data_IF_477893487111
#
_entry.id   IF_477893487111
#
_cell.length_a   1.000
_cell.length_b   1.000
_cell.length_c   1.000
_cell.angle_alpha   90.00
_cell.angle_beta   90.00
_cell.angle_gamma   90.00
#
_symmetry.space_group_name_H-M   'P 1'
#
loop_
_entity.id
_entity.type
_entity.pdbx_description
1 polymer ?
#
# COMPACT_ATOMS: atom_id res chain seq x y z
N UNK A 1 31.65 13.57 -7.17
CA UNK A 1 30.32 12.91 -5.80
C UNK A 1 29.49 14.43 -5.75
N UNK A 2 27.99 13.58 -6.19
CA UNK A 2 27.46 14.64 -5.90
C UNK A 2 26.98 14.29 -4.29
N UNK A 3 26.45 15.21 -3.74
CA UNK A 3 25.49 15.36 -2.36
C UNK A 3 24.15 14.77 -2.71
N UNK A 4 24.15 13.33 -2.68
CA UNK A 4 22.66 13.09 -2.81
C UNK A 4 21.86 14.36 -0.93
N UNK A 5 20.89 14.98 -2.27
CA UNK A 5 19.80 15.74 -1.50
C UNK A 5 18.77 14.76 -0.75
N UNK A 6 18.81 14.97 0.67
CA UNK A 6 18.20 14.47 1.11
C UNK A 6 16.21 14.19 0.55
N UNK A 7 16.06 14.56 -0.65
CA UNK A 7 14.83 14.64 -1.42
C UNK A 7 14.87 13.61 -2.22
N UNK A 8 15.55 12.45 -2.44
CA UNK A 8 15.83 11.31 -3.78
C UNK A 8 15.30 10.31 -3.19
N UNK A 9 14.18 9.85 -2.31
CA UNK A 9 14.00 8.60 -1.79
C UNK A 9 12.92 8.34 -2.63
N UNK A 10 12.91 6.81 -3.42
CA UNK A 10 11.36 6.20 -4.12
C UNK A 10 10.66 6.49 -3.65
N UNK A 11 10.02 6.55 -2.64
CA UNK A 11 8.54 6.79 -1.70
C UNK A 11 8.39 8.01 -1.29
N UNK A 12 7.12 8.80 -1.36
CA UNK A 12 6.72 9.29 0.22
C UNK A 12 6.43 8.54 1.16
N UNK A 13 6.82 9.00 2.90
CA UNK A 13 6.32 8.45 3.92
C UNK A 13 5.89 9.44 4.76
N UNK A 14 4.64 9.24 5.19
CA UNK A 14 3.97 10.52 5.84
C UNK A 14 3.70 9.62 7.16
N UNK A 15 4.78 9.75 7.92
CA UNK A 15 4.48 8.88 9.42
C UNK A 15 3.67 7.89 9.57
N UNK A 16 3.82 6.99 8.26
CA UNK A 16 3.16 5.51 8.47
C UNK A 16 4.41 4.67 8.89
N UNK A 17 5.28 4.69 8.35
CA UNK A 17 6.67 3.58 8.50
C UNK A 17 8.12 4.61 9.44
N UNK A 18 8.35 4.55 10.14
CA UNK A 18 9.75 5.11 10.18
C UNK A 18 10.72 5.24 8.96
N UNK A 19 11.06 6.44 8.71
CA UNK A 19 12.13 7.03 7.52
C UNK A 19 13.40 5.87 8.05
N UNK A 20 13.94 6.06 8.75
CA UNK A 20 15.46 5.26 9.35
C UNK A 20 14.96 3.55 9.07
N UNK A 21 14.04 3.04 9.58
CA UNK A 21 13.95 1.78 9.05
C UNK A 21 13.95 1.67 7.75
N UNK A 22 13.20 2.21 7.01
CA UNK A 22 12.74 2.03 5.68
C UNK A 22 14.05 1.98 4.98
N UNK A 23 15.13 3.01 5.19
CA UNK A 23 16.46 3.32 4.89
C UNK A 23 17.18 2.55 5.30
N UNK A 24 17.69 2.06 6.03
CA UNK A 24 18.31 0.98 6.74
C UNK A 24 18.07 -0.47 6.96
N UNK A 25 16.87 -0.68 7.32
CA UNK A 25 16.41 -2.29 8.31
C UNK A 25 15.54 -2.75 6.73
N UNK A 26 14.54 -2.41 6.39
CA UNK A 26 13.76 -2.99 5.44
C UNK A 26 14.80 -3.77 4.67
N UNK A 27 15.90 -3.06 3.88
CA UNK A 27 16.50 -4.07 2.60
C UNK A 27 17.62 -5.08 3.26
N UNK A 28 17.26 -5.11 5.03
CA UNK A 28 17.80 -6.37 5.94
C UNK A 28 17.10 -7.64 6.44
N UNK A 29 15.60 -7.09 5.76
CA UNK A 29 14.62 -8.46 5.79
C UNK A 29 14.73 -9.32 4.47
N UNK A 30 14.45 -10.46 5.16
CA UNK A 30 14.28 -11.77 3.93
C UNK A 30 13.49 -11.85 3.06
N UNK A 31 11.92 -10.69 2.90
CA UNK A 31 11.18 -10.53 2.14
C UNK A 31 12.40 -9.17 0.81
N UNK A 32 13.24 -8.62 1.28
CA UNK A 32 13.43 -8.32 0.42
C UNK A 32 14.75 -8.53 -0.46
N UNK A 33 15.31 -10.37 0.04
CA UNK A 33 15.76 -10.98 -1.05
C UNK A 33 14.71 -11.67 -2.10
N UNK A 34 14.15 -11.10 -2.68
CA UNK A 34 12.82 -11.12 -3.86
C UNK A 34 13.20 -10.89 -5.30
N UNK A 35 15.06 -11.01 -5.64
CA UNK A 35 15.60 -9.65 -6.98
C UNK A 35 14.72 -10.71 -8.31
N UNK A 36 14.09 -11.69 -8.07
CA UNK A 36 14.45 -12.95 -9.46
C UNK A 36 12.63 -12.53 -9.54
N UNK A 37 11.78 -12.74 -8.73
CA UNK A 37 10.20 -11.73 -8.67
C UNK A 37 10.14 -10.54 -9.07
N UNK A 38 10.70 -9.72 -8.41
CA UNK A 38 11.02 -8.13 -8.80
C UNK A 38 11.18 -7.87 -10.10
N UNK A 39 12.05 -8.84 -10.65
CA UNK A 39 12.61 -8.08 -11.91
C UNK A 39 11.76 -8.25 -12.63
N UNK A 40 11.22 -9.42 -12.73
CA UNK A 40 9.96 -10.34 -13.64
C UNK A 40 8.91 -9.05 -13.78
N UNK A 41 8.31 -9.62 -12.35
CA UNK A 41 7.04 -7.72 -11.91
C UNK A 41 7.66 -6.47 -12.72
N UNK A 42 8.54 -6.04 -12.67
CA UNK A 42 9.12 -5.03 -12.82
C UNK A 42 9.42 -4.81 -14.70
N UNK A 43 9.86 -6.25 -15.11
CA UNK A 43 9.47 -6.08 -16.51
C UNK A 43 8.31 -6.45 -17.27
N UNK A 44 7.55 -6.31 -16.51
CA UNK A 44 6.31 -6.73 -17.22
C UNK A 44 5.45 -5.64 -16.84
N UNK A 45 5.70 -4.59 -15.50
CA UNK A 45 4.94 -3.29 -15.59
C UNK A 45 5.38 -2.80 -16.40
N UNK A 46 6.71 -2.82 -16.75
CA UNK A 46 7.78 -1.80 -18.04
C UNK A 46 6.45 -1.90 -19.60
N UNK A 47 6.58 -3.47 -19.41
CA UNK A 47 6.01 -3.99 -20.57
C UNK A 47 4.17 -3.08 -21.16
N UNK A 48 3.43 -3.51 -19.75
CA UNK A 48 2.47 -2.57 -19.72
C UNK A 48 2.26 -1.28 -19.80
N UNK A 49 3.01 -0.66 -18.95
CA UNK A 49 3.53 0.86 -18.95
C UNK A 49 3.44 1.39 -20.43
N UNK A 50 4.66 0.87 -21.15
CA UNK A 50 5.30 0.94 -22.50
C UNK A 50 3.33 0.89 -23.49
N UNK A 51 2.57 0.56 -23.16
CA UNK A 51 1.32 -0.10 -24.00
C UNK A 51 0.71 0.88 -23.48
N UNK A 52 -0.19 1.36 -22.12
CA UNK A 52 -1.03 1.74 -22.04
C UNK A 52 -0.68 3.13 -20.92
N UNK A 53 0.42 3.28 -20.98
CA UNK A 53 0.81 4.79 -20.18
C UNK A 53 0.12 5.83 -20.93
N UNK A 54 -0.23 6.36 -22.16
CA UNK A 54 -0.44 7.72 -23.14
C UNK A 54 -2.20 7.20 -22.90
N UNK A 55 -3.04 5.81 -22.60
CA UNK A 55 -4.18 6.17 -23.08
C UNK A 55 -4.34 6.01 -21.65
N UNK A 56 -4.09 5.94 -20.25
CA UNK A 56 -4.72 5.70 -19.26
C UNK A 56 -4.66 7.35 -18.72
N UNK A 57 -4.02 8.32 -19.48
CA UNK A 57 -3.87 9.58 -18.52
C UNK A 57 -5.28 10.31 -18.92
N UNK A 58 -6.28 9.66 -19.73
CA UNK A 58 -7.19 10.78 -20.29
C UNK A 58 -8.20 9.97 -19.83
N UNK A 59 -8.59 8.40 -19.12
CA UNK A 59 -9.71 7.12 -18.89
C UNK A 59 -10.35 7.59 -17.71
N UNK A 60 -11.56 7.37 -18.05
CA UNK A 60 -12.36 7.16 -16.83
C UNK A 60 -11.87 6.42 -15.96
N UNK A 61 -12.47 6.57 -14.71
CA UNK A 61 -11.79 5.64 -13.50
C UNK A 61 -12.72 4.10 -14.14
N UNK A 62 -13.44 3.31 -14.35
CA UNK A 62 -13.70 2.36 -14.58
C UNK A 62 -12.81 1.76 -15.33
N UNK A 63 -12.87 2.58 -16.59
CA UNK A 63 -11.99 2.13 -17.85
C UNK A 63 -10.32 2.29 -17.08
N UNK A 64 -9.58 3.35 -16.53
CA UNK A 64 -7.82 3.16 -15.65
C UNK A 64 -8.20 1.75 -14.56
N UNK A 65 -9.54 1.54 -13.85
CA UNK A 65 -9.11 0.31 -13.32
C UNK A 65 -9.01 -0.88 -13.87
N UNK A 66 -9.77 -1.37 -15.02
CA UNK A 66 -9.91 -2.30 -16.11
C UNK A 66 -8.30 -2.59 -16.93
N UNK A 67 -7.79 -1.64 -17.48
CA UNK A 67 -6.86 -1.91 -18.43
C UNK A 67 -5.31 -1.25 -17.63
N UNK A 68 -5.74 -0.62 -16.53
CA UNK A 68 -3.71 -0.30 -15.79
C UNK A 68 -4.24 -1.15 -14.54
N UNK A 69 -4.94 -0.29 -13.55
CA UNK A 69 -4.81 -0.93 -12.09
C UNK A 69 -5.09 -2.56 -11.96
N UNK A 70 -5.77 -3.35 -12.62
CA UNK A 70 -5.96 -4.13 -12.36
C UNK A 70 -5.41 -5.51 -12.96
N UNK A 71 -4.36 -5.29 -14.27
CA UNK A 71 -3.46 -5.39 -14.47
C UNK A 71 -2.05 -5.51 -13.62
N UNK A 72 -1.85 -3.93 -12.98
CA UNK A 72 -0.88 -4.40 -12.48
C UNK A 72 -1.06 -4.76 -10.98
N UNK A 73 -1.89 -5.29 -10.83
CA UNK A 73 -2.64 -6.15 -9.22
C UNK A 73 -2.20 -7.52 -9.84
N UNK A 74 -2.67 -7.83 -10.73
CA UNK A 74 -2.66 -9.39 -11.75
C UNK A 74 -1.23 -9.72 -11.59
N UNK A 75 -0.44 -9.09 -12.15
CA UNK A 75 1.52 -8.68 -12.26
C UNK A 75 1.70 -9.21 -11.14
N UNK A 76 1.35 -8.48 -9.57
CA UNK A 76 1.92 -8.39 -8.18
C UNK A 76 1.68 -9.71 -8.07
N UNK A 77 0.43 -10.37 -8.24
CA UNK A 77 0.03 -12.19 -7.92
C UNK A 77 -1.79 -11.89 -7.32
N UNK A 78 -2.22 -10.66 -7.01
CA UNK A 78 -3.22 -11.22 -6.19
C UNK A 78 -4.49 -11.32 -6.99
N UNK A 79 -5.67 -12.01 -6.34
CA UNK A 79 -6.80 -12.52 -6.80
C UNK A 79 -7.94 -11.31 -6.25
N UNK A 80 -8.46 -10.44 -7.09
CA UNK A 80 -9.62 -9.38 -7.02
C UNK A 80 -10.86 -9.90 -7.16
N UNK A 81 -11.77 -9.31 -6.21
CA UNK A 81 -13.32 -8.83 -6.48
C UNK A 81 -13.79 -7.83 -6.50
N UNK A 82 -14.24 -7.87 -7.98
CA UNK A 82 -14.90 -6.51 -7.93
C UNK A 82 -16.31 -5.99 -7.36
N UNK A 83 -16.37 -4.44 -6.94
CA UNK A 83 -17.34 -4.01 -6.47
C UNK A 83 -18.25 -4.56 -5.10
N UNK A 84 -17.54 -5.15 -4.17
CA UNK A 84 -17.45 -6.00 -3.05
C UNK A 84 -18.44 -5.22 -2.10
N UNK A 85 -19.93 -5.38 -2.05
CA UNK A 85 -20.79 -5.25 -0.88
C UNK A 85 -19.79 -4.84 0.58
N UNK A 86 -19.44 -3.46 0.90
CA UNK A 86 -19.49 -3.49 2.68
C UNK A 86 -20.25 -3.98 3.69
N UNK A 87 -20.26 -4.94 4.64
CA UNK A 87 -20.78 -5.41 5.48
C UNK A 87 -21.38 -3.79 6.59
N UNK A 88 -22.55 -3.73 6.44
CA UNK A 88 -23.77 -2.73 7.71
C UNK A 88 -23.63 -1.48 6.99
N UNK A 89 -22.90 -1.18 5.36
CA UNK A 89 -22.45 0.00 5.26
C UNK A 89 -23.03 0.78 4.06
N UNK A 90 -23.61 -0.75 2.99
CA UNK A 90 -24.49 0.04 1.60
C UNK A 90 -23.50 0.22 0.79
N UNK A 91 -22.43 0.51 0.92
CA UNK A 91 -21.03 0.83 0.16
C UNK A 91 -20.71 0.11 -0.58
N UNK A 92 -19.66 -0.12 -1.65
CA UNK A 92 -18.91 -1.04 -2.05
C UNK A 92 -17.36 -0.11 -1.98
N UNK A 93 -16.32 -1.43 -2.45
CA UNK A 93 -14.92 -1.50 -2.31
C UNK A 93 -14.84 -1.59 -3.99
N UNK A 94 -13.74 -0.90 -4.33
CA UNK A 94 -13.50 -1.20 -6.40
C UNK A 94 -13.15 -2.85 -6.45
N UNK A 95 -12.07 -2.66 -5.05
CA UNK A 95 -11.07 -4.39 -5.18
C UNK A 95 -11.21 -4.74 -3.93
N UNK A 96 -11.73 -6.02 -3.53
CA UNK A 96 -11.36 -7.00 -2.51
C UNK A 96 -10.44 -7.87 -2.92
N UNK A 97 -9.22 -7.87 -2.18
CA UNK A 97 -7.62 -8.36 -2.31
C UNK A 97 -7.65 -9.74 -1.93
N UNK A 98 -6.80 -10.90 -2.85
CA UNK A 98 -6.75 -12.30 -2.31
C UNK A 98 -5.19 -12.65 -2.32
N UNK A 99 -4.98 -13.01 -1.45
CA UNK A 99 -3.73 -14.08 -1.59
C UNK A 99 -3.38 -14.29 -3.44
N UNK A 100 -4.42 -14.95 -3.60
CA UNK A 100 -4.11 -15.67 -5.28
C UNK A 100 -5.66 -15.38 -6.35
N UNK A 101 -5.24 -15.56 -7.86
CA UNK A 101 -6.50 -16.37 -8.25
C UNK A 101 -7.34 -17.37 -7.77
N UNK A 102 -6.30 -17.99 -7.09
CA UNK A 102 -7.37 -19.54 -6.15
C UNK A 102 -8.06 -19.05 -5.36
N UNK A 103 -7.30 -18.64 -4.42
CA UNK A 103 -7.87 -18.51 -3.56
C UNK A 103 -9.07 -17.65 -3.75
N UNK A 104 -9.51 -16.31 -4.29
CA UNK A 104 -10.52 -15.61 -4.81
C UNK A 104 -11.05 -16.49 -5.34
N UNK A 105 -11.27 -17.81 -6.00
CA UNK A 105 -12.09 -18.57 -6.21
C UNK A 105 -12.49 -19.14 -5.62
N UNK A 106 -11.82 -19.95 -4.30
CA UNK A 106 -12.62 -20.62 -2.92
C UNK A 106 -13.30 -20.02 -2.17
N UNK A 107 -13.24 -18.41 -2.03
CA UNK A 107 -13.47 -17.57 -1.35
C UNK A 107 -15.15 -17.44 -2.06
N UNK A 108 -14.82 -17.11 -2.88
CA UNK A 108 -16.50 -16.90 -3.85
C UNK A 108 -16.78 -18.30 -3.52
N UNK A 109 -16.95 -19.22 -3.75
CA UNK A 109 -17.41 -20.86 -3.96
C UNK A 109 -17.90 -20.64 -2.50
N UNK A 110 -16.89 -20.56 -1.33
CA UNK A 110 -17.80 -20.42 -0.11
C UNK A 110 -18.82 -19.40 0.28
N UNK A 111 -18.65 -18.12 -0.29
CA UNK A 111 -19.81 -17.29 -0.22
C UNK A 111 -20.88 -17.67 -0.98
N UNK A 112 -20.88 -18.43 -1.81
CA UNK A 112 -22.08 -18.60 -3.12
C UNK A 112 -23.09 -19.81 -1.36
N UNK A 113 -22.29 -20.55 -0.89
CA UNK A 113 -22.65 -21.46 0.02
C UNK A 113 -23.99 -20.81 1.17
N UNK A 114 -22.86 -19.60 1.30
CA UNK A 114 -23.24 -19.32 2.47
C UNK A 114 -24.20 -17.85 2.27
N UNK A 115 -25.07 -17.34 3.21
CA UNK A 115 -25.93 -16.40 2.72
C UNK A 115 -25.70 -14.94 3.05
N UNK A 116 -24.29 -15.17 3.20
CA UNK A 116 -23.75 -14.07 4.00
C UNK A 116 -22.76 -13.45 2.93
N UNK A 117 -22.89 -11.62 2.52
CA UNK A 117 -21.60 -11.00 1.65
C UNK A 117 -20.40 -10.41 2.79
N UNK A 118 -20.81 -10.82 4.09
CA UNK A 118 -19.34 -11.04 5.24
C UNK A 118 -18.25 -12.09 4.97
N UNK A 119 -18.71 -13.28 4.61
CA UNK A 119 -18.12 -14.61 4.33
C UNK A 119 -17.21 -14.31 3.45
N UNK A 120 -17.32 -13.17 2.59
CA UNK A 120 -16.19 -13.09 1.44
C UNK A 120 -15.15 -12.18 2.04
N UNK A 121 -15.49 -11.33 2.55
CA UNK A 121 -14.52 -10.82 3.70
C UNK A 121 -12.82 -11.40 4.46
N UNK A 122 -13.77 -12.37 5.08
CA UNK A 122 -13.17 -13.10 6.41
C UNK A 122 -11.97 -13.96 5.15
N UNK A 123 -12.22 -14.03 4.03
CA UNK A 123 -11.23 -14.74 3.40
C UNK A 123 -10.56 -13.39 2.30
N UNK A 124 -10.25 -12.28 2.51
CA UNK A 124 -10.02 -11.26 1.79
C UNK A 124 -8.71 -11.10 2.68
N UNK A 125 -7.79 -10.25 2.37
CA UNK A 125 -6.62 -9.64 3.15
C UNK A 125 -6.03 -8.77 2.73
N UNK A 126 -7.47 -7.53 2.18
CA UNK A 126 -6.89 -6.45 2.18
C UNK A 126 -7.91 -5.80 0.88
N UNK A 127 -7.98 -4.42 0.94
CA UNK A 127 -9.13 -3.52 -0.32
C UNK A 127 -8.20 -2.43 -1.02
N UNK A 128 -8.82 -2.18 -2.15
CA UNK A 128 -8.23 -1.45 -3.15
C UNK A 128 -9.12 -0.28 -3.38
N UNK A 129 -8.87 1.06 -3.22
CA UNK A 129 -10.33 2.39 -3.72
C UNK A 129 -9.15 2.86 -5.18
N UNK A 130 -9.88 2.47 -5.82
CA UNK A 130 -9.13 3.59 -7.08
C UNK A 130 -9.80 4.56 -7.33
N UNK A 131 -9.27 5.84 -8.01
CA UNK A 131 -10.01 7.18 -8.36
C UNK A 131 -9.10 7.32 -9.82
N UNK A 132 -9.54 8.29 -10.75
CA UNK A 132 -9.16 8.79 -11.50
C UNK A 132 -7.89 9.13 -11.74
N UNK A 133 -7.31 9.11 -12.97
CA UNK A 133 -5.80 9.15 -12.99
C UNK A 133 -5.14 10.65 -12.58
N UNK A 134 -4.28 10.34 -11.71
CA UNK A 134 -3.62 11.50 -11.22
C UNK A 134 -4.49 12.63 -10.40
N UNK A 135 -5.76 11.79 -9.85
CA UNK A 135 -6.62 12.85 -8.92
C UNK A 135 -6.05 12.93 -7.62
N UNK A 136 -6.33 14.12 -7.08
CA UNK A 136 -5.89 14.90 -5.57
C UNK A 136 -6.71 13.87 -4.87
N UNK A 137 -6.00 13.30 -3.68
CA UNK A 137 -6.38 12.46 -2.68
C UNK A 137 -7.08 12.86 -1.88
N UNK A 138 -6.62 14.26 -1.64
CA UNK A 138 -6.94 14.97 -0.64
C UNK A 138 -8.31 15.99 -0.89
N UNK A 139 -8.46 16.42 -2.10
CA UNK A 139 -9.65 17.59 -2.70
C UNK A 139 -11.08 16.51 -1.96
N UNK A 140 -11.90 17.75 -1.61
CA UNK A 140 -12.94 17.77 -0.97
C UNK A 140 -14.17 16.91 -1.79
N UNK A 141 -14.84 15.93 -1.78
CA UNK A 141 -15.87 15.41 -2.52
C UNK A 141 -17.25 16.42 -2.53
N UNK A 142 -17.65 16.75 -3.95
CA UNK A 142 -18.73 18.00 -4.11
C UNK A 142 -19.92 17.20 -3.35
N UNK A 143 -20.17 16.11 -3.63
CA UNK A 143 -21.52 14.95 -2.83
C UNK A 143 -21.67 15.20 -1.02
N UNK A 144 -22.40 15.01 -0.65
CA UNK A 144 -22.51 14.27 0.95
C UNK A 144 -22.64 13.16 0.95
N UNK A 145 -21.63 12.57 1.87
CA UNK A 145 -20.69 11.65 1.78
C UNK A 145 -20.28 11.30 3.02
N UNK A 146 -20.58 9.89 3.89
CA UNK A 146 -19.91 9.71 4.93
C UNK A 146 -18.48 9.80 5.50
N UNK A 147 -17.65 9.80 4.39
CA UNK A 147 -16.08 10.34 4.07
C UNK A 147 -16.28 11.58 2.95
N UNK A 148 -15.15 12.41 3.36
CA UNK A 148 -15.05 14.02 2.64
C UNK A 148 -14.27 14.11 1.46
N UNK A 149 -12.97 13.16 1.26
CA UNK A 149 -12.17 12.95 0.14
C UNK A 149 -11.75 11.29 -0.39
N UNK A 150 -11.07 11.11 -0.77
CA UNK A 150 -10.42 9.74 -1.31
C UNK A 150 -9.53 8.91 0.21
N UNK A 151 -8.75 10.10 0.51
CA UNK A 151 -7.99 9.55 1.62
C UNK A 151 -8.74 9.29 3.19
N UNK A 152 -9.76 9.90 3.41
CA UNK A 152 -11.07 9.34 4.25
C UNK A 152 -11.84 8.27 3.74
N UNK A 153 -12.26 7.90 2.64
CA UNK A 153 -12.90 7.04 1.89
C UNK A 153 -12.35 5.46 2.42
N UNK A 154 -11.10 5.00 1.91
CA UNK A 154 -10.14 4.03 2.16
C UNK A 154 -10.04 4.03 3.55
N UNK A 155 -10.12 4.48 4.46
CA UNK A 155 -10.04 4.75 5.93
C UNK A 155 -11.34 4.47 6.55
N UNK A 156 -12.36 4.69 5.80
CA UNK A 156 -13.70 4.84 6.39
C UNK A 156 -14.08 3.24 6.10
N UNK A 157 -13.48 2.88 5.11
CA UNK A 157 -13.59 1.32 4.10
C UNK A 157 -13.63 0.48 5.24
N UNK A 158 -11.59 0.26 5.46
CA UNK A 158 -11.26 -0.75 6.85
C UNK A 158 -12.16 -0.35 7.83
N UNK A 159 -12.35 0.37 8.06
CA UNK A 159 -12.84 0.64 9.89
C UNK A 159 -14.45 -0.22 9.46
N UNK A 160 -15.13 -0.32 8.17
CA UNK A 160 -16.46 -1.13 8.03
C UNK A 160 -16.35 -2.88 7.61
N UNK A 161 -14.84 -3.07 7.51
CA UNK A 161 -14.40 -4.31 7.20
C UNK A 161 -13.90 -5.38 8.40
N UNK A 162 -14.18 -6.65 8.43
CA UNK A 162 -14.11 -7.40 9.71
C UNK A 162 -12.46 -7.33 9.85
N UNK A 163 -11.75 -7.30 11.07
CA UNK A 163 -10.72 -6.94 11.76
C UNK A 163 -9.69 -8.08 10.85
N UNK A 164 -10.00 -8.94 10.22
CA UNK A 164 -8.71 -9.56 9.36
C UNK A 164 -8.17 -8.64 8.08
N UNK A 165 -8.74 -7.72 7.74
CA UNK A 165 -8.34 -6.83 6.82
C UNK A 165 -8.28 -5.28 7.56
N UNK A 166 -6.82 -5.30 7.54
CA UNK A 166 -6.00 -4.07 8.46
C UNK A 166 -5.72 -3.03 7.52
N UNK A 167 -5.30 -3.50 6.06
CA UNK A 167 -4.77 -2.85 4.99
C UNK A 167 -5.02 -2.31 3.98
N UNK A 168 -5.25 -1.22 3.20
CA UNK A 168 -5.81 -0.97 2.17
C UNK A 168 -4.93 -0.12 1.74
N UNK A 169 -5.32 0.29 -0.23
CA UNK A 169 -4.47 0.47 -1.59
C UNK A 169 -5.50 1.54 -1.69
N UNK A 170 -4.70 3.04 -1.75
CA UNK A 170 -5.56 3.94 -2.31
C UNK A 170 -4.99 4.64 -3.73
N UNK A 171 -5.15 4.23 -4.75
CA UNK A 171 -4.56 4.55 -6.12
C UNK A 171 -5.50 5.85 -7.29
N UNK A 172 -4.64 6.20 -7.81
CA UNK A 172 -5.39 7.14 -9.10
C UNK A 172 -4.50 6.88 -10.54
N UNK A 173 -4.19 5.08 -10.25
CA UNK A 173 -3.24 4.69 -11.40
C UNK A 173 -1.77 5.29 -11.09
N UNK A 174 -1.49 6.29 -11.19
CA UNK A 174 -0.24 6.80 -10.71
C UNK A 174 0.51 6.68 -9.37
N UNK A 175 -0.21 7.23 -8.46
CA UNK A 175 0.48 7.30 -7.35
C UNK A 175 -0.39 6.07 -6.60
N UNK A 176 0.27 5.10 -5.36
CA UNK A 176 -0.17 4.06 -5.02
C UNK A 176 -0.14 4.11 -3.29
N UNK A 177 -0.99 4.65 -2.73
CA UNK A 177 -1.09 4.54 -1.30
C UNK A 177 -1.33 3.42 -0.17
N UNK A 178 -0.45 3.64 0.63
CA UNK A 178 -0.65 2.09 1.49
C UNK A 178 -1.44 2.96 2.92
N UNK A 179 -2.67 2.35 3.25
CA UNK A 179 -2.85 2.63 4.55
C UNK A 179 -3.50 1.22 5.31
N UNK A 180 -3.17 1.52 6.89
CA UNK A 180 -3.51 1.08 7.88
C UNK A 180 -4.83 1.47 9.01
N UNK A 181 -5.18 0.18 9.72
CA UNK A 181 -6.21 0.50 10.45
C UNK A 181 -5.36 1.01 11.97
N UNK A 182 -4.20 1.09 12.05
CA UNK A 182 -3.36 1.30 13.45
C UNK A 182 -3.21 2.39 13.92
N UNK A 183 -3.64 3.41 12.60
CA UNK A 183 -4.08 4.86 13.30
C UNK A 183 -5.48 5.61 12.11
N UNK A 184 -5.73 6.49 13.24
CA UNK A 184 -6.88 7.26 12.17
C UNK A 184 -6.90 8.25 11.49
N UNK A 185 -5.39 8.73 11.55
CA UNK A 185 -5.28 9.52 10.96
C UNK A 185 -5.20 9.75 8.90
N UNK A 186 -5.99 10.28 8.12
CA UNK A 186 -5.61 10.37 6.99
C UNK A 186 -4.54 10.76 6.22
N UNK A 187 -3.44 11.83 7.58
CA UNK A 187 -2.27 12.01 6.84
C UNK A 187 -0.97 11.04 6.91
N UNK A 188 -1.52 9.36 7.22
CA UNK A 188 -0.80 8.79 7.78
C UNK A 188 -0.22 7.96 6.52
N UNK A 189 0.29 8.04 6.05
CA UNK A 189 0.14 6.92 4.97
C UNK A 189 1.57 6.81 4.00
N UNK A 190 2.03 5.59 3.40
CA UNK A 190 3.31 5.25 2.18
C UNK A 190 2.77 5.43 0.86
N UNK A 191 3.56 5.97 0.13
CA UNK A 191 3.26 6.39 -1.08
C UNK A 191 4.40 6.20 -2.13
N UNK A 192 4.14 5.51 -3.23
CA UNK A 192 5.28 5.69 -4.56
C UNK A 192 4.41 6.18 -5.62
N UNK A 193 5.41 6.55 -6.32
CA UNK A 193 4.78 7.00 -7.91
C UNK A 193 5.45 6.24 -9.24
N UNK A 194 3.99 4.90 -9.35
CA UNK A 194 4.83 3.98 -10.10
C UNK A 194 5.27 4.09 -10.98
N UNK A 195 4.83 5.34 -11.99
CA UNK A 195 5.11 5.73 -13.46
C UNK A 195 7.09 6.06 -12.96
N UNK A 196 7.14 6.60 -12.06
CA UNK A 196 8.30 7.11 -12.27
C UNK A 196 9.44 5.98 -11.38
N UNK A 197 8.85 4.92 -10.91
CA UNK A 197 10.19 3.73 -10.13
C UNK A 197 10.13 2.91 -11.97
N UNK A 198 9.32 2.59 -12.28
CA UNK A 198 9.14 2.12 -14.24
C UNK A 198 9.91 2.45 -14.72
N UNK A 199 9.68 4.14 -15.14
CA UNK A 199 10.91 5.07 -15.94
C UNK A 199 12.36 4.84 -15.24
N UNK A 200 12.68 4.70 -14.09
CA UNK A 200 14.06 4.92 -13.92
C UNK A 200 14.23 3.58 -13.69
N UNK A 201 13.74 2.41 -13.87
CA UNK A 201 13.95 0.96 -14.00
C UNK A 201 15.15 0.18 -13.05
N UNK A 202 15.48 0.72 -12.14
CA UNK A 202 15.93 0.37 -11.27
C UNK A 202 15.54 -0.58 -10.37
N UNK A 203 15.53 -1.76 -9.89
CA UNK A 203 15.66 -2.88 -9.23
C UNK A 203 15.49 -2.85 -8.00
N UNK A 204 16.51 -2.10 -7.57
CA UNK A 204 16.12 -1.97 -5.92
C UNK A 204 15.73 -0.96 -5.57
N UNK A 205 15.62 0.46 -6.17
CA UNK A 205 14.17 1.54 -6.18
C UNK A 205 13.00 1.32 -6.30
N UNK A 206 12.68 0.07 -7.27
CA UNK A 206 11.34 -0.68 -7.47
C UNK A 206 10.76 -1.42 -6.38
N UNK A 207 12.00 -2.81 -5.72
CA UNK A 207 11.57 -3.28 -4.42
C UNK A 207 10.84 -2.10 -3.47
N UNK A 208 10.75 -0.94 -3.32
CA UNK A 208 10.24 -0.30 -2.35
C UNK A 208 8.58 -0.13 -2.40
N UNK A 209 7.96 -0.12 -3.71
CA UNK A 209 6.64 -0.58 -4.21
C UNK A 209 6.62 -2.24 -3.83
N UNK A 210 7.29 -3.16 -4.61
CA UNK A 210 7.08 -4.56 -4.98
C UNK A 210 6.93 -5.21 -3.63
N UNK A 211 7.76 -5.07 -2.54
CA UNK A 211 7.75 -5.80 -1.13
C UNK A 211 6.55 -5.63 -0.09
N UNK A 212 6.43 -4.25 -0.59
CA UNK A 212 4.85 -3.67 0.52
C UNK A 212 3.89 -3.85 0.10
N UNK A 213 3.64 -3.85 -1.73
CA UNK A 213 2.25 -4.00 -2.44
C UNK A 213 1.95 -5.53 -3.42
N UNK A 214 2.81 -6.41 -2.92
CA UNK A 214 2.70 -7.69 -3.04
C UNK A 214 1.56 -8.07 -2.07
N UNK A 215 0.78 -9.77 -2.60
CA UNK A 215 0.12 -10.60 -1.56
C UNK A 215 0.82 -11.08 -0.43
N UNK A 216 1.99 -11.29 -0.44
CA UNK A 216 2.82 -11.80 0.76
C UNK A 216 2.88 -10.73 1.70
N UNK A 217 2.76 -9.17 1.80
CA UNK A 217 3.05 -7.82 2.35
C UNK A 217 1.52 -8.40 3.12
N UNK A 218 0.79 -8.76 2.82
CA UNK A 218 -0.65 -8.78 3.12
C UNK A 218 -1.10 -9.72 3.48
N UNK A 219 -0.97 -10.82 3.71
CA UNK A 219 -1.15 -12.21 4.39
C UNK A 219 -0.92 -12.55 5.23
N UNK A 220 -1.52 -13.06 6.26
CA UNK A 220 -1.12 -13.35 7.83
C UNK A 220 -0.20 -14.56 8.01
N UNK A 221 0.57 -14.35 8.51
CA UNK A 221 1.22 -15.67 8.74
C UNK A 221 1.57 -15.67 10.07
N UNK A 222 1.32 -16.15 11.28
CA UNK A 222 1.33 -16.71 12.24
C UNK A 222 0.85 -15.50 13.69
N UNK A 223 -0.16 -14.79 12.86
CA UNK A 223 -0.97 -13.72 13.44
C UNK A 223 -0.94 -12.46 13.11
N UNK A 224 0.04 -12.35 12.12
CA UNK A 224 1.04 -10.84 11.34
C UNK A 224 0.57 -10.84 10.44
N UNK A 225 0.70 -9.89 9.69
CA UNK A 225 1.56 -9.21 8.54
C UNK A 225 2.85 -8.91 8.41
N UNK A 226 3.51 -9.48 7.30
CA UNK A 226 4.79 -8.41 6.67
C UNK A 226 4.55 -7.46 7.01
N UNK A 227 3.52 -6.18 6.70
CA UNK A 227 3.37 -4.99 6.47
C UNK A 227 3.03 -4.53 8.24
N UNK A 228 2.58 -5.25 9.24
CA UNK A 228 2.61 -5.38 10.64
C UNK A 228 3.67 -5.21 11.13
N UNK A 229 4.59 -5.87 10.93
CA UNK A 229 6.13 -6.36 11.43
C UNK A 229 6.78 -5.04 10.80
N UNK A 230 6.27 -4.45 9.70
CA UNK A 230 7.34 -3.30 9.58
C UNK A 230 6.55 -2.25 9.77
N UNK A 231 5.69 -2.11 9.97
CA UNK A 231 5.13 -1.01 11.34
C UNK A 231 5.75 -0.95 12.66
N UNK A 232 5.23 -2.19 13.22
CA UNK A 232 5.97 -2.37 14.55
C UNK A 232 7.71 -2.28 14.94
N UNK A 233 8.49 -2.67 14.19
CA UNK A 233 9.66 -2.52 14.11
C UNK A 233 10.36 -1.18 13.98
N UNK A 234 9.24 -0.26 12.70
CA UNK A 234 9.52 1.09 13.04
C UNK A 234 9.30 1.85 13.75
N UNK A 235 8.62 1.45 14.16
CA UNK A 235 7.92 2.03 15.77
C UNK A 235 9.04 1.77 16.24
N UNK A 236 9.55 1.24 17.29
CA UNK A 236 10.47 0.31 17.78
C UNK A 236 12.13 1.14 17.63
N UNK A 237 12.09 1.17 16.08
CA UNK A 237 13.60 1.82 15.90
C UNK A 237 13.56 3.37 16.00
N UNK A 238 12.27 3.86 15.80
CA UNK A 238 11.38 5.35 16.03
C UNK A 238 12.06 5.66 17.36
N UNK A 239 11.66 4.85 18.48
CA UNK A 239 12.04 5.46 19.68
C UNK A 239 13.41 4.91 20.12
N UNK A 240 14.40 3.74 19.79
CA UNK A 240 15.48 3.65 19.72
C UNK A 240 16.47 4.76 19.66
N UNK A 241 15.75 5.81 18.34
CA UNK A 241 16.67 6.72 17.46
C UNK A 241 16.54 7.95 18.56
N UNK A 242 15.60 7.81 19.08
CA UNK A 242 14.84 8.95 20.02
C UNK A 242 16.24 9.01 21.40
N UNK A 243 15.92 7.71 21.65
CA UNK A 243 16.46 7.47 22.94
C UNK A 243 18.05 7.89 23.05
N UNK A 244 19.03 7.39 21.61
CA UNK A 244 19.93 7.59 21.00
C UNK A 244 20.45 9.41 21.00
N UNK A 245 19.74 10.01 20.38
CA UNK A 245 19.81 11.35 20.17
C UNK A 245 19.61 11.98 21.22
N UNK A 246 18.86 11.90 22.42
CA UNK A 246 18.30 12.44 23.74
C UNK A 246 20.20 12.10 24.88
N UNK A 247 20.39 10.70 24.48
CA UNK A 247 21.92 10.38 25.27
C UNK A 247 23.27 11.45 24.46
N UNK A 248 22.74 11.48 23.43
CA UNK A 248 23.60 12.03 22.70
C UNK A 248 24.14 13.42 22.96
N UNK A 249 22.75 14.02 22.72
CA UNK A 249 22.44 15.55 23.51
C UNK A 249 23.10 15.49 25.25
N UNK A 250 22.53 14.75 25.92
CA UNK A 250 23.08 14.65 27.92
C UNK A 250 24.40 15.25 27.24
N UNK A 251 25.17 14.14 26.62
CA UNK A 251 26.31 13.65 26.36
C UNK A 251 27.52 14.94 26.33
N UNK A 252 26.86 15.63 25.34
CA UNK A 252 27.33 17.30 24.64
C UNK A 252 27.15 17.96 25.73
N UNK A 253 26.11 18.10 26.28
CA UNK A 253 25.84 19.05 27.20
C UNK A 253 26.78 19.02 28.91
N UNK A 254 26.85 18.16 28.89
CA UNK A 254 27.87 17.55 29.89
C UNK A 254 29.18 18.15 29.17
N UNK A 255 29.50 18.05 28.48
CA UNK A 255 31.07 18.44 27.86
C UNK A 255 31.12 19.45 27.64
N UNK A 256 30.42 20.56 27.58
CA UNK A 256 30.41 21.87 27.43
C UNK A 256 30.09 22.44 28.37
N UNK A 257 29.40 21.93 29.47
CA UNK A 257 29.32 22.72 31.30
C UNK A 257 30.30 22.37 31.92
N UNK A 258 31.60 21.97 30.88
CA UNK A 258 33.05 21.69 32.19
C UNK A 258 33.86 22.98 31.62
#
# INVERSE_FOLDING_TARGET
MSQATLTDRPYVNSNLFSGHYLDARLRERDEWDCDAAAKEALSDLQELYGLEGDLVVGSEEDQLLDSWINEVLEILGFGMYSEASLPDSGGFVDQLLFESPTHRRDAVKKAMDSDGATDLFQDGIGLLEAKQWDDDFTKRFSEQRPYRNASHQIKHYLEKTPSNIQWGILTNGRKWRLYGTNNYETQTYYEVDLPELLEAGDLEIFKYFYVLFRPEAFHETAGTTFIDEVWSESETASQELGEDLQDNVFTALRILGK
#
